data_IF_873752591802
#
_entry.id   IF_873752591802
#
_cell.length_a   1.000
_cell.length_b   1.000
_cell.length_c   1.000
_cell.angle_alpha   90.00
_cell.angle_beta   90.00
_cell.angle_gamma   90.00
#
_symmetry.space_group_name_H-M   'P 1'
#
loop_
_entity.id
_entity.type
_entity.pdbx_description
1 polymer ?
#
# COMPACT_ATOMS: atom_id res chain seq x y z
N UNK A 1 -23.14 22.05 -14.06
CA UNK A 1 -24.38 22.19 -13.35
C UNK A 1 -23.93 22.02 -11.79
N UNK A 2 -24.40 22.83 -10.99
CA UNK A 2 -24.15 23.12 -9.36
C UNK A 2 -24.18 21.32 -9.19
N UNK A 3 -24.14 21.51 -8.06
CA UNK A 3 -23.55 20.32 -7.22
C UNK A 3 -24.98 20.12 -6.59
N UNK A 4 -25.87 18.67 -6.86
CA UNK A 4 -26.82 18.35 -6.09
C UNK A 4 -27.53 17.34 -4.94
N UNK A 5 -27.82 17.56 -3.83
CA UNK A 5 -28.08 16.77 -2.95
C UNK A 5 -28.91 15.81 -3.15
N UNK A 6 -30.32 15.74 -4.15
CA UNK A 6 -30.87 14.93 -4.76
C UNK A 6 -30.10 13.85 -5.74
N UNK A 7 -29.25 14.04 -6.44
CA UNK A 7 -28.54 13.14 -7.06
C UNK A 7 -27.34 12.27 -6.41
N UNK A 8 -27.12 13.25 -5.32
CA UNK A 8 -25.67 12.40 -4.20
C UNK A 8 -27.02 11.36 -3.19
N UNK A 9 -27.85 11.53 -3.22
CA UNK A 9 -29.39 10.44 -2.81
C UNK A 9 -29.20 9.65 -3.80
N UNK A 10 -29.42 10.11 -4.85
CA UNK A 10 -29.95 8.66 -6.09
C UNK A 10 -28.17 7.77 -5.82
N UNK A 11 -27.13 8.72 -6.11
CA UNK A 11 -25.58 7.95 -5.71
C UNK A 11 -25.97 6.74 -5.01
N UNK A 12 -26.68 6.94 -3.15
CA UNK A 12 -26.50 6.26 -2.25
C UNK A 12 -27.44 5.02 -2.84
N UNK A 13 -28.76 4.96 -3.78
CA UNK A 13 -29.76 4.27 -3.91
C UNK A 13 -28.60 3.13 -4.66
N UNK A 14 -28.33 3.79 -5.96
CA UNK A 14 -26.99 2.90 -6.66
C UNK A 14 -26.13 2.23 -5.78
N UNK A 15 -25.23 2.87 -4.44
CA UNK A 15 -24.46 1.67 -4.05
C UNK A 15 -25.02 1.09 -3.51
N UNK A 16 -26.40 1.09 -2.62
CA UNK A 16 -27.36 0.04 -2.33
C UNK A 16 -27.56 -1.15 -3.35
N UNK A 17 -28.07 -0.68 -4.08
CA UNK A 17 -27.98 -1.41 -5.41
C UNK A 17 -27.18 -2.80 -6.01
N UNK A 18 -25.68 -2.01 -5.58
CA UNK A 18 -24.09 -2.22 -6.49
C UNK A 18 -23.90 -1.76 -7.88
N UNK A 19 -24.94 -0.83 -8.12
CA UNK A 19 -24.48 -0.07 -9.49
C UNK A 19 -23.42 0.81 -9.33
N UNK A 20 -22.52 0.22 -8.73
CA UNK A 20 -20.92 0.98 -8.95
C UNK A 20 -20.76 2.06 -9.54
N UNK A 21 -20.67 1.97 -10.87
CA UNK A 21 -20.56 2.90 -11.97
C UNK A 21 -21.57 3.91 -11.95
N UNK A 22 -22.43 3.94 -11.65
CA UNK A 22 -23.51 4.95 -11.44
C UNK A 22 -23.44 5.51 -10.14
N UNK A 23 -23.32 5.11 -9.11
CA UNK A 23 -22.95 5.69 -7.88
C UNK A 23 -21.90 6.68 -8.08
N UNK A 24 -20.68 5.63 -8.61
CA UNK A 24 -19.52 7.01 -8.88
C UNK A 24 -19.46 7.89 -9.74
N UNK A 25 -19.95 7.82 -10.73
CA UNK A 25 -20.35 9.09 -11.43
C UNK A 25 -20.91 10.29 -10.98
N UNK A 26 -22.21 9.84 -9.54
CA UNK A 26 -22.67 10.61 -9.66
C UNK A 26 -22.09 11.42 -8.23
N UNK A 27 -20.78 10.51 -7.64
CA UNK A 27 -20.64 11.02 -6.17
C UNK A 27 -19.20 11.91 -6.44
N UNK A 28 -18.54 11.11 -7.91
CA UNK A 28 -17.03 12.43 -8.27
C UNK A 28 -17.83 13.51 -8.86
N UNK A 29 -19.09 13.90 -9.68
CA UNK A 29 -19.88 14.71 -10.18
C UNK A 29 -20.06 15.71 -8.70
N UNK A 30 -20.96 15.42 -8.31
CA UNK A 30 -20.90 16.12 -6.82
C UNK A 30 -20.46 15.60 -5.32
N UNK A 31 -18.18 15.83 -5.81
CA UNK A 31 -17.89 15.27 -4.76
C UNK A 31 -18.26 16.55 -3.66
N UNK A 32 -18.36 17.72 -3.69
CA UNK A 32 -18.45 18.59 -2.96
C UNK A 32 -19.64 18.36 -1.26
N UNK A 33 -20.35 17.72 -1.65
CA UNK A 33 -21.66 17.17 -1.06
C UNK A 33 -21.74 15.70 -0.47
N UNK A 34 -20.81 15.08 -1.21
CA UNK A 34 -20.62 13.33 -1.01
C UNK A 34 -19.84 12.97 0.84
N UNK A 35 -20.23 12.46 1.35
CA UNK A 35 -19.88 12.47 2.61
C UNK A 35 -18.60 11.21 2.81
N UNK A 36 -17.99 11.56 4.06
CA UNK A 36 -16.79 10.62 4.66
C UNK A 36 -17.52 9.19 4.23
N UNK A 37 -18.62 8.96 4.86
CA UNK A 37 -19.24 7.57 5.29
C UNK A 37 -19.53 7.23 3.37
N UNK A 38 -19.84 7.99 2.52
CA UNK A 38 -20.53 7.62 1.14
C UNK A 38 -19.01 6.84 0.24
N UNK A 39 -18.18 7.96 0.69
CA UNK A 39 -17.31 7.49 -0.01
C UNK A 39 -16.01 6.41 0.62
N UNK A 40 -16.15 5.75 1.89
CA UNK A 40 -15.60 4.82 2.27
C UNK A 40 -17.09 3.81 1.90
N UNK A 41 -17.69 3.64 1.82
CA UNK A 41 -18.87 2.83 1.16
C UNK A 41 -18.65 2.56 0.12
N UNK A 42 -18.39 3.31 -0.82
CA UNK A 42 -18.45 3.05 -2.42
C UNK A 42 -17.21 2.53 -2.28
N UNK A 43 -15.95 2.66 -1.66
CA UNK A 43 -15.00 1.80 -1.16
C UNK A 43 -14.56 0.41 -1.07
N UNK A 44 -15.73 -0.01 0.00
CA UNK A 44 -15.94 -1.61 0.32
C UNK A 44 -15.84 -1.92 -0.56
N UNK A 45 -17.25 -1.48 -1.27
CA UNK A 45 -18.15 -2.09 -2.55
C UNK A 45 -16.84 -2.44 -3.95
N UNK A 46 -15.87 -1.60 -4.14
CA UNK A 46 -15.01 -1.54 -5.02
C UNK A 46 -14.19 -2.72 -5.15
N UNK A 47 -13.68 -2.84 -3.75
CA UNK A 47 -13.10 -3.36 -3.20
C UNK A 47 -13.55 -5.03 -3.27
N UNK A 48 -14.72 -5.36 -3.22
CA UNK A 48 -15.58 -6.70 -3.07
C UNK A 48 -15.56 -7.26 -4.36
N UNK A 49 -15.52 -6.26 -5.18
CA UNK A 49 -15.27 -6.33 -6.55
C UNK A 49 -13.81 -6.51 -7.56
N UNK A 50 -12.70 -6.88 -6.03
CA UNK A 50 -11.33 -6.24 -7.19
C UNK A 50 -11.25 -5.15 -7.74
N UNK A 51 -11.62 -3.88 -7.80
CA UNK A 51 -11.80 -3.18 -8.47
C UNK A 51 -10.92 -1.61 -7.84
N UNK A 52 -9.38 -2.52 -7.46
CA UNK A 52 -8.25 -1.86 -6.70
C UNK A 52 -8.27 -0.17 -6.57
N UNK A 53 -8.04 -0.11 -8.53
CA UNK A 53 -7.96 1.09 -8.94
C UNK A 53 -8.84 2.01 -8.89
N UNK A 54 -9.93 1.85 -8.93
CA UNK A 54 -10.95 2.27 -8.64
C UNK A 54 -11.56 3.06 -7.04
N UNK A 55 -11.14 1.93 -6.28
CA UNK A 55 -11.39 2.10 -4.89
C UNK A 55 -10.24 3.09 -4.08
N UNK A 56 -8.87 3.04 -4.90
CA UNK A 56 -7.53 3.97 -4.84
C UNK A 56 -8.30 5.84 -4.81
N UNK A 57 -8.90 5.29 -5.78
CA UNK A 57 -9.10 6.80 -6.47
C UNK A 57 -9.81 7.58 -5.87
N UNK A 58 -10.93 6.75 -5.36
CA UNK A 58 -12.15 7.69 -4.84
C UNK A 58 -11.72 7.51 -3.51
N UNK A 59 -10.99 6.79 -2.92
CA UNK A 59 -10.14 7.09 -1.39
C UNK A 59 -9.48 8.44 -1.55
N UNK A 60 -8.82 8.83 -2.46
CA UNK A 60 -8.45 9.95 -2.63
C UNK A 60 -9.37 10.84 -2.72
N UNK A 61 -9.96 11.25 -4.16
CA UNK A 61 -11.07 12.06 -4.16
C UNK A 61 -12.13 12.35 -2.64
N UNK A 62 -12.38 11.47 -2.26
CA UNK A 62 -12.88 11.45 -1.10
C UNK A 62 -12.26 11.93 0.37
N UNK A 63 -10.90 12.01 0.30
CA UNK A 63 -10.13 12.30 1.45
C UNK A 63 -10.36 10.85 2.50
N UNK A 64 -10.66 9.92 2.45
CA UNK A 64 -11.07 8.78 2.96
C UNK A 64 -9.92 7.74 3.30
N UNK A 65 -9.42 7.09 4.53
CA UNK A 65 -8.41 6.29 4.12
C UNK A 65 -9.11 5.12 3.66
N UNK A 66 -7.91 4.64 2.78
CA UNK A 66 -7.87 3.21 2.48
C UNK A 66 -7.94 2.05 3.41
N UNK A 67 -8.91 1.29 2.91
CA UNK A 67 -9.12 0.30 3.57
C UNK A 67 -7.90 -1.07 3.41
N UNK A 68 -7.02 -0.48 4.56
CA UNK A 68 -6.00 -1.21 4.70
C UNK A 68 -5.89 -2.87 4.72
N UNK A 69 -6.46 -3.46 5.73
CA UNK A 69 -6.76 -4.64 5.92
C UNK A 69 -6.93 -5.47 4.81
N UNK A 70 -8.13 -4.72 4.22
CA UNK A 70 -8.61 -5.84 2.49
C UNK A 70 -7.38 -5.45 1.83
N UNK A 71 -7.06 -4.32 1.57
CA UNK A 71 -5.57 -4.45 0.60
C UNK A 71 -4.49 -5.55 0.91
N UNK A 72 -4.04 -5.86 2.53
CA UNK A 72 -3.08 -6.92 3.02
C UNK A 72 -3.77 -8.04 2.81
N UNK A 73 -4.84 -8.55 3.11
CA UNK A 73 -5.55 -9.60 3.13
C UNK A 73 -5.82 -9.84 1.09
N UNK A 74 -5.93 -9.00 0.49
CA UNK A 74 -6.13 -9.30 -0.76
C UNK A 74 -4.31 -9.42 -1.46
N UNK A 75 -3.44 -8.63 -0.80
CA UNK A 75 -2.21 -9.07 -1.42
C UNK A 75 -1.59 -10.54 -0.56
N UNK A 76 -1.90 -10.87 -0.01
CA UNK A 76 -1.56 -12.42 0.93
C UNK A 76 -2.32 -13.02 0.07
N UNK A 77 -3.50 -12.80 -0.44
CA UNK A 77 -3.95 -13.76 -1.58
C UNK A 77 -3.55 -13.90 -2.71
N UNK A 78 -2.97 -12.24 -3.27
CA UNK A 78 -2.35 -12.98 -4.70
C UNK A 78 -0.77 -13.61 -4.45
N UNK A 79 -0.44 -13.53 -2.98
CA UNK A 79 1.21 -13.98 -2.99
C UNK A 79 1.00 -15.30 -3.03
N UNK A 80 -0.07 -16.19 -2.53
CA UNK A 80 -1.07 -17.32 -2.53
C UNK A 80 -1.27 -18.17 -3.95
N UNK A 81 -1.27 -16.99 -4.83
CA UNK A 81 -1.76 -17.22 -6.12
C UNK A 81 -0.44 -16.89 -7.08
N UNK A 82 0.41 -16.73 -6.81
CA UNK A 82 2.01 -16.75 -7.55
C UNK A 82 1.30 -15.42 -8.23
N UNK A 83 0.59 -14.21 -7.89
CA UNK A 83 0.53 -12.80 -8.53
C UNK A 83 1.47 -11.96 -7.60
N UNK A 84 3.08 -11.84 -7.85
CA UNK A 84 3.98 -11.32 -7.26
C UNK A 84 4.08 -9.89 -7.27
N UNK A 85 3.25 -9.09 -8.56
CA UNK A 85 3.78 -7.66 -8.61
C UNK A 85 2.06 -7.47 -8.48
N UNK A 86 0.98 -7.97 -8.45
CA UNK A 86 -0.63 -7.77 -7.60
C UNK A 86 0.03 -7.62 -5.87
N UNK A 87 0.50 -8.88 -5.40
CA UNK A 87 0.92 -8.61 -4.11
C UNK A 87 1.90 -7.58 -3.58
N UNK A 88 3.02 -7.32 -4.14
CA UNK A 88 3.91 -5.88 -3.71
C UNK A 88 3.06 -4.67 -4.13
N UNK A 89 2.01 -4.51 -4.81
CA UNK A 89 1.04 -3.43 -5.52
C UNK A 89 0.22 -3.16 -4.08
N UNK A 90 -0.28 -4.03 -3.67
CA UNK A 90 -1.31 -4.29 -2.57
C UNK A 90 -0.35 -3.72 -1.24
N UNK A 91 0.59 -4.62 -1.19
CA UNK A 91 1.31 -4.14 0.52
C UNK A 91 2.09 -2.91 0.29
N UNK A 92 2.54 -2.10 -0.89
CA UNK A 92 2.75 -0.64 -0.83
C UNK A 92 1.49 -0.23 -1.04
N UNK A 93 0.46 0.21 -1.66
CA UNK A 93 -0.46 0.87 -1.12
C UNK A 93 -0.91 0.80 0.35
N UNK A 94 -1.16 -0.15 1.06
CA UNK A 94 -1.78 -0.84 2.05
C UNK A 94 -0.37 -0.50 3.50
N UNK A 95 0.78 0.06 3.10
CA UNK A 95 1.76 0.17 4.36
C UNK A 95 2.22 -1.21 4.83
N UNK A 96 2.50 -2.29 4.09
CA UNK A 96 2.79 -4.12 4.93
C UNK A 96 3.40 -3.59 5.96
N UNK A 97 3.22 -4.59 6.87
CA UNK A 97 4.15 -4.93 8.15
C UNK A 97 5.58 -5.37 7.60
N UNK A 98 6.46 -5.52 8.46
CA UNK A 98 7.72 -6.09 8.34
C UNK A 98 7.85 -7.72 7.51
N UNK A 99 6.69 -8.39 8.09
CA UNK A 99 6.54 -9.76 8.35
C UNK A 99 6.11 -10.03 7.25
N UNK A 100 5.40 -9.32 6.45
CA UNK A 100 4.63 -10.12 5.04
C UNK A 100 5.57 -8.95 4.26
N UNK A 101 6.87 -8.23 3.71
CA UNK A 101 7.86 -8.08 2.99
C UNK A 101 8.96 -8.93 3.03
N UNK A 102 9.54 -9.36 4.70
CA UNK A 102 9.98 -10.59 4.61
C UNK A 102 9.78 -11.75 3.82
N UNK A 103 8.39 -12.46 4.08
CA UNK A 103 7.67 -13.59 3.57
C UNK A 103 7.50 -13.04 2.12
N UNK A 104 7.99 -11.84 1.23
CA UNK A 104 7.48 -11.61 0.32
C UNK A 104 9.11 -11.83 -0.40
N UNK A 105 10.12 -10.92 0.21
CA UNK A 105 11.59 -11.56 -0.07
C UNK A 105 11.81 -12.88 -0.10
N UNK A 106 11.75 -13.70 0.78
CA UNK A 106 11.88 -15.09 0.87
C UNK A 106 11.02 -15.87 -0.38
N UNK A 107 9.90 -16.06 -0.74
CA UNK A 107 9.35 -16.27 -2.49
C UNK A 107 9.84 -15.43 -3.61
N UNK A 108 10.53 -14.23 -3.38
CA UNK A 108 11.16 -13.36 -4.56
C UNK A 108 12.67 -14.58 -4.90
N UNK A 109 13.30 -14.96 -3.46
CA UNK A 109 14.80 -15.37 -3.49
C UNK A 109 14.78 -17.06 -4.12
N UNK A 110 13.46 -17.45 -4.06
CA UNK A 110 13.14 -18.39 -4.67
C UNK A 110 13.12 -18.71 -5.89
N UNK A 111 12.66 -17.58 -6.63
CA UNK A 111 12.71 -17.31 -8.17
C UNK A 111 14.07 -16.65 -9.11
N UNK A 112 14.50 -17.79 -9.71
CA UNK A 112 15.96 -17.33 -10.26
C UNK A 112 15.63 -15.73 -11.01
N UNK A 113 14.66 -15.34 -11.68
CA UNK A 113 14.44 -14.14 -12.37
C UNK A 113 14.61 -12.93 -11.45
N UNK A 114 13.95 -12.89 -10.64
CA UNK A 114 13.89 -11.84 -9.61
C UNK A 114 14.63 -11.83 -8.54
N UNK A 115 16.22 -12.04 -8.17
CA UNK A 115 16.49 -11.65 -7.36
C UNK A 115 17.51 -10.05 -7.23
N UNK A 116 17.44 -9.54 -8.05
CA UNK A 116 17.64 -8.53 -8.20
C UNK A 116 16.39 -7.45 -7.39
N UNK A 117 15.05 -8.02 -7.84
CA UNK A 117 14.19 -7.33 -7.27
C UNK A 117 13.60 -7.76 -5.34
N UNK A 118 14.55 -8.71 -5.40
CA UNK A 118 14.54 -9.19 -4.26
C UNK A 118 15.42 -7.95 -3.11
N UNK A 119 16.38 -7.79 -3.65
CA UNK A 119 17.18 -6.73 -3.20
C UNK A 119 16.92 -5.58 -2.83
N UNK A 120 15.73 -5.03 -3.95
CA UNK A 120 15.56 -4.03 -3.88
C UNK A 120 14.09 -3.40 -2.58
N UNK A 121 13.04 -4.31 -3.17
CA UNK A 121 12.07 -4.44 -2.11
C UNK A 121 12.78 -4.59 -0.35
N UNK A 122 13.95 -5.74 -0.05
CA UNK A 122 14.30 -5.52 1.24
C UNK A 122 15.24 -4.62 1.60
N UNK A 123 16.03 -3.54 1.10
CA UNK A 123 16.29 -2.60 0.75
C UNK A 123 15.25 -1.11 1.51
N UNK A 124 14.32 -1.21 0.73
CA UNK A 124 13.47 -0.66 0.64
C UNK A 124 12.60 -0.56 1.89
N UNK A 125 12.11 -2.04 2.33
CA UNK A 125 10.78 -1.96 3.92
C UNK A 125 11.22 -3.00 4.62
N UNK A 126 12.70 -3.61 4.45
CA UNK A 126 12.92 -4.19 5.85
C UNK A 126 14.73 -3.34 5.90
N UNK A 127 14.83 -2.04 5.54
CA UNK A 127 16.27 -1.85 6.11
C UNK A 127 17.42 -2.78 5.79
N UNK A 128 18.24 -1.93 5.98
CA UNK A 128 19.66 -2.56 6.05
C UNK A 128 19.90 -2.82 7.74
N UNK A 129 19.66 -4.03 8.24
CA UNK A 129 20.30 -4.29 9.47
C UNK A 129 21.25 -2.79 9.65
N UNK A 130 21.26 -2.47 11.11
CA UNK A 130 22.10 -1.71 11.47
C UNK A 130 23.41 -2.25 11.04
N UNK A 131 24.00 -2.13 10.68
CA UNK A 131 25.74 -2.24 10.60
C UNK A 131 26.03 -2.42 11.54
N UNK A 132 26.55 -3.67 12.12
CA UNK A 132 27.40 -4.32 13.09
C UNK A 132 28.13 -3.11 13.94
N UNK A 133 28.53 -2.01 14.16
CA UNK A 133 29.39 -1.18 15.01
C UNK A 133 30.72 -1.31 14.65
N UNK A 134 31.21 -1.71 14.11
CA UNK A 134 32.71 -2.56 14.44
C UNK A 134 33.43 -1.59 15.41
N UNK A 135 33.72 -2.30 15.91
CA UNK A 135 34.49 -1.93 17.48
C UNK A 135 35.73 -1.77 17.00
N UNK A 136 35.82 -0.49 17.27
CA UNK A 136 37.30 -0.29 17.34
C UNK A 136 38.06 -0.34 17.94
N UNK A 137 38.55 -2.06 17.20
CA UNK A 137 39.48 -2.40 18.54
C UNK A 137 40.78 -2.35 17.94
N UNK A 138 41.52 -0.84 18.58
CA UNK A 138 42.68 -0.78 18.88
C UNK A 138 44.00 -0.83 17.94
N UNK A 139 44.98 0.25 17.20
CA UNK A 139 46.15 0.49 17.11
C UNK A 139 46.93 1.56 17.83
N UNK A 140 47.22 1.66 18.50
CA UNK A 140 48.90 1.99 18.79
C UNK A 140 49.69 2.80 17.94
N UNK A 141 50.17 4.00 19.11
CA UNK A 141 51.15 4.59 18.31
C UNK A 141 51.91 4.77 19.66
N UNK A 142 52.50 4.10 19.74
CA UNK A 142 54.03 4.45 20.75
C UNK A 142 54.70 5.08 19.37
N UNK A 143 54.83 6.18 19.93
CA UNK A 143 56.43 7.15 19.30
C UNK A 143 56.78 7.77 20.70
N UNK A 144 58.10 7.29 21.46
CA UNK A 144 59.16 7.73 22.16
C UNK A 144 60.19 8.84 20.96
N UNK A 145 60.39 10.02 21.66
CA UNK A 145 61.91 10.65 21.17
C UNK A 145 62.16 11.66 22.27
N UNK A 146 63.22 10.94 22.54
CA UNK A 146 63.97 11.61 23.65
C UNK A 146 64.59 13.10 22.94
N UNK A 147 65.33 13.87 23.78
CA UNK A 147 66.35 14.63 23.66
C UNK A 147 66.57 16.06 22.99
N UNK A 148 66.22 17.08 24.34
CA UNK A 148 67.53 18.03 24.29
C UNK A 148 67.33 18.29 25.77
#
# INVERSE_FOLDING_TARGET
MPASESEVLVGRRYLERGFLDAAMKLFVRNAELVTAVDWTGLSDRLMERNRINDAVRICELGAVPLPRDRFLSLGDAALKRKDIDGAMRLYELADADRDRWTRFVDILTRLPDRGRQAVEVAERHLGNAPEPETVDNGKAHRRIKAVK
#
